data_IF_375596108584
#
_entry.id   IF_375596108584
#
_cell.length_a   1.000
_cell.length_b   1.000
_cell.length_c   1.000
_cell.angle_alpha   90.00
_cell.angle_beta   90.00
_cell.angle_gamma   90.00
#
_symmetry.space_group_name_H-M   'P 1'
#
loop_
_entity.id
_entity.type
_entity.pdbx_description
1 polymer ?
#
# COMPACT_ATOMS: atom_id res chain seq x y z
N UNK A 1 3.93 11.90 -0.49
CA UNK A 1 5.06 12.87 -0.40
C UNK A 1 3.50 14.05 -0.10
N UNK A 2 4.17 14.67 1.42
CA UNK A 2 3.44 16.65 1.24
C UNK A 2 4.55 17.65 1.75
N UNK A 3 4.32 18.48 1.82
CA UNK A 3 4.48 19.62 3.03
C UNK A 3 3.95 19.90 3.85
N UNK A 4 4.38 19.93 5.72
CA UNK A 4 4.16 20.05 6.36
C UNK A 4 5.07 21.15 7.18
N UNK A 5 3.96 22.14 8.33
CA UNK A 5 5.12 22.99 8.92
C UNK A 5 6.24 22.27 10.29
N UNK A 6 6.90 23.09 10.02
CA UNK A 6 8.02 22.37 10.96
C UNK A 6 8.11 22.54 12.46
N UNK A 7 7.18 23.58 12.91
CA UNK A 7 6.73 23.82 14.09
C UNK A 7 7.63 24.89 14.69
N UNK A 8 8.46 25.54 13.92
CA UNK A 8 9.01 26.65 13.99
C UNK A 8 9.24 28.07 12.84
N UNK A 9 7.91 27.88 11.87
CA UNK A 9 7.69 29.23 10.88
C UNK A 9 8.79 28.13 9.74
N UNK A 10 9.10 27.35 9.67
CA UNK A 10 9.58 26.47 8.02
C UNK A 10 8.65 25.52 7.83
N UNK A 11 9.40 24.57 6.64
CA UNK A 11 8.71 23.66 6.27
C UNK A 11 9.37 21.99 6.20
N UNK A 12 8.97 21.02 5.98
CA UNK A 12 9.68 19.87 6.25
C UNK A 12 8.72 19.10 5.26
N UNK A 13 9.17 18.39 4.44
CA UNK A 13 8.71 17.36 3.00
C UNK A 13 8.70 16.11 3.61
N UNK A 14 7.78 15.66 4.24
CA UNK A 14 7.10 14.05 4.79
C UNK A 14 6.87 13.49 3.44
N UNK A 15 7.49 12.34 3.65
CA UNK A 15 7.64 11.01 2.80
C UNK A 15 7.19 10.10 3.48
N UNK A 16 5.59 9.20 2.65
CA UNK A 16 6.10 7.44 3.21
C UNK A 16 6.22 6.52 2.24
N UNK A 17 6.45 5.41 2.51
CA UNK A 17 6.72 4.56 1.79
C UNK A 17 7.33 3.55 2.28
N UNK A 18 7.76 2.44 1.77
CA UNK A 18 7.76 0.70 1.64
C UNK A 18 9.36 -0.13 1.48
N UNK A 19 10.29 0.64 2.28
CA UNK A 19 11.49 0.20 1.76
C UNK A 19 11.66 -0.87 2.55
N UNK A 20 12.93 -1.85 1.89
CA UNK A 20 13.27 -3.00 1.85
C UNK A 20 13.88 -2.87 3.78
N UNK A 21 13.17 -4.27 4.26
CA UNK A 21 13.92 -3.87 6.16
C UNK A 21 15.75 -4.53 5.94
N UNK A 22 16.13 -3.68 6.12
CA UNK A 22 17.68 -4.51 5.68
C UNK A 22 18.06 -5.45 6.87
N UNK A 23 18.55 -6.88 6.40
CA UNK A 23 18.71 -7.69 6.72
C UNK A 23 19.48 -7.59 8.51
N UNK A 24 19.68 -8.13 9.62
CA UNK A 24 20.62 -7.82 10.36
C UNK A 24 21.06 -8.92 10.92
N UNK A 25 22.18 -9.00 11.65
CA UNK A 25 23.58 -9.88 12.06
C UNK A 25 22.70 -10.01 13.70
N UNK A 26 23.14 -11.69 14.36
CA UNK A 26 22.76 -11.80 15.51
C UNK A 26 23.21 -10.92 16.82
N UNK A 27 23.65 -10.02 16.62
CA UNK A 27 23.88 -8.74 17.29
C UNK A 27 23.05 -7.48 17.30
N UNK A 28 22.54 -7.52 16.29
CA UNK A 28 21.16 -6.08 15.51
C UNK A 28 21.83 -5.66 14.45
N UNK A 29 23.17 -5.57 14.27
CA UNK A 29 23.67 -4.67 13.38
C UNK A 29 23.17 -4.89 11.46
N UNK A 30 23.33 -4.03 11.06
CA UNK A 30 23.46 -4.31 9.42
C UNK A 30 24.31 -4.91 8.90
N UNK A 31 23.23 -6.04 8.48
CA UNK A 31 24.59 -7.21 7.74
C UNK A 31 24.29 -6.46 6.36
N UNK A 32 25.16 -5.83 6.10
CA UNK A 32 25.64 -5.37 4.36
C UNK A 32 26.25 -6.70 3.48
N UNK A 33 27.15 -7.54 4.04
CA UNK A 33 26.77 -9.13 3.08
C UNK A 33 26.28 -9.88 3.20
N UNK A 34 25.30 -9.64 3.80
CA UNK A 34 23.81 -10.38 3.35
C UNK A 34 22.17 -9.63 2.50
N UNK A 35 22.70 -8.57 2.53
CA UNK A 35 21.71 -7.85 1.68
C UNK A 35 22.03 -8.20 0.29
N UNK A 36 22.58 -8.11 -0.34
CA UNK A 36 22.57 -8.99 -2.04
C UNK A 36 22.12 -10.41 -2.02
N UNK A 37 22.43 -11.02 -1.38
CA UNK A 37 21.59 -12.49 -0.77
C UNK A 37 19.95 -12.31 -0.84
N UNK A 38 19.42 -11.48 0.45
CA UNK A 38 18.18 -11.17 0.59
C UNK A 38 17.66 -10.64 -0.49
N UNK A 39 18.57 -9.56 -1.62
CA UNK A 39 17.75 -9.17 -2.95
C UNK A 39 17.51 -10.41 -3.80
N UNK A 40 19.04 -11.11 -3.78
CA UNK A 40 18.79 -12.26 -4.96
C UNK A 40 17.74 -13.57 -4.65
N UNK A 41 17.54 -13.86 -3.41
CA UNK A 41 16.46 -14.56 -2.69
C UNK A 41 15.06 -13.86 -3.03
N UNK A 42 14.68 -12.55 -3.34
CA UNK A 42 13.72 -11.74 -3.31
C UNK A 42 12.94 -12.05 -2.03
N UNK A 43 13.47 -12.28 -1.08
CA UNK A 43 13.04 -11.88 0.28
C UNK A 43 12.48 -10.88 0.70
N UNK A 44 10.78 -10.75 -0.33
CA UNK A 44 10.14 -9.45 0.35
C UNK A 44 9.94 -9.16 1.98
N UNK A 45 10.63 -8.58 2.50
CA UNK A 45 10.86 -8.00 4.07
C UNK A 45 10.52 -6.39 3.64
N UNK A 46 9.21 -5.59 3.90
CA UNK A 46 9.09 -4.77 3.49
C UNK A 46 8.42 -3.99 5.04
N UNK A 47 9.04 -3.00 5.26
CA UNK A 47 8.54 -2.05 6.46
C UNK A 47 7.69 -0.78 6.17
N UNK A 48 6.86 -0.31 6.82
CA UNK A 48 5.85 0.69 6.62
C UNK A 48 6.66 2.07 6.65
N UNK A 49 7.15 3.13 6.59
CA UNK A 49 8.34 3.66 6.75
C UNK A 49 8.08 5.96 6.52
N UNK A 50 8.01 6.76 7.27
CA UNK A 50 8.44 7.90 7.29
C UNK A 50 9.47 8.67 6.93
N UNK A 51 9.47 9.44 6.35
CA UNK A 51 11.01 10.40 5.84
C UNK A 51 10.62 11.74 6.20
N UNK A 52 11.49 12.92 7.43
CA UNK A 52 11.11 14.22 7.32
C UNK A 52 12.16 15.05 7.03
N UNK A 53 12.01 15.78 5.43
CA UNK A 53 13.32 16.23 5.69
C UNK A 53 13.26 17.88 5.67
N UNK A 54 13.43 18.74 6.77
CA UNK A 54 13.78 19.89 7.21
C UNK A 54 14.46 20.66 6.13
N UNK A 55 13.70 21.34 5.26
CA UNK A 55 14.23 22.53 4.64
C UNK A 55 15.20 24.01 4.82
N UNK A 56 14.94 23.83 6.02
CA UNK A 56 15.91 25.07 6.51
C UNK A 56 17.17 24.58 6.94
N UNK A 57 17.40 23.28 7.66
CA UNK A 57 18.58 22.90 8.78
C UNK A 57 19.06 21.71 7.24
N UNK A 58 18.76 21.06 6.81
CA UNK A 58 19.00 19.97 5.90
C UNK A 58 19.03 18.63 6.98
N UNK A 59 18.14 18.79 8.10
CA UNK A 59 18.04 17.46 8.86
C UNK A 59 17.17 16.50 8.47
N UNK A 60 17.28 15.23 8.24
CA UNK A 60 16.37 14.62 8.27
C UNK A 60 15.76 13.55 9.29
N UNK A 61 14.84 13.28 9.74
CA UNK A 61 14.07 12.13 10.70
C UNK A 61 13.48 11.31 10.18
N UNK A 62 13.79 10.06 10.68
CA UNK A 62 13.09 8.70 10.41
C UNK A 62 12.29 7.99 11.22
N UNK A 63 11.49 7.67 10.81
CA UNK A 63 10.31 6.54 11.50
C UNK A 63 9.70 5.76 11.05
N UNK A 64 10.51 4.70 11.70
CA UNK A 64 9.02 3.10 11.28
C UNK A 64 7.51 3.53 11.46
N UNK A 65 6.55 3.24 11.41
CA UNK A 65 5.46 2.80 11.39
C UNK A 65 4.88 2.10 11.47
N UNK A 66 5.79 0.99 10.83
CA UNK A 66 5.01 -0.69 10.86
C UNK A 66 6.35 -1.33 10.17
N UNK A 67 6.82 -2.07 11.04
CA UNK A 67 7.43 -3.70 10.95
C UNK A 67 7.41 -4.81 11.00
N UNK A 68 5.79 -4.70 11.67
CA UNK A 68 5.26 -6.21 12.07
C UNK A 68 4.56 -6.57 10.80
N UNK A 69 3.84 -6.03 9.99
CA UNK A 69 3.16 -6.36 9.02
C UNK A 69 3.87 -5.78 7.83
N UNK A 70 4.27 -6.96 7.24
CA UNK A 70 4.90 -6.88 6.00
C UNK A 70 3.70 -6.90 4.74
N UNK A 71 3.96 -5.30 4.16
CA UNK A 71 3.39 -4.95 3.47
C UNK A 71 4.23 -3.87 2.21
N UNK A 72 3.20 -3.82 1.20
CA UNK A 72 3.83 -2.89 0.30
C UNK A 72 2.85 -2.32 -1.08
N UNK A 73 2.81 -1.43 -2.16
CA UNK A 73 2.12 -0.72 -2.81
C UNK A 73 1.11 0.25 -2.26
N UNK A 74 1.78 0.93 -1.33
CA UNK A 74 1.21 2.09 -0.65
C UNK A 74 0.61 2.85 -1.60
N UNK A 75 -0.56 3.11 -1.58
CA UNK A 75 -2.03 3.96 -1.92
C UNK A 75 -2.69 4.83 -1.26
N UNK A 76 -2.65 6.13 -1.89
CA UNK A 76 -3.05 7.01 -0.58
C UNK A 76 -4.86 7.51 -1.48
N UNK A 77 -5.76 8.32 -0.87
CA UNK A 77 -6.97 9.19 -1.71
C UNK A 77 -5.71 9.90 -2.81
N UNK A 78 -5.83 9.71 -4.27
CA UNK A 78 -4.98 10.33 -5.10
C UNK A 78 -5.06 11.94 -5.17
N UNK A 79 -6.64 12.29 -5.02
CA UNK A 79 -7.07 13.51 -4.50
C UNK A 79 -5.90 14.26 -3.98
N UNK A 80 -5.53 13.88 -2.70
CA UNK A 80 -5.02 14.18 -1.69
C UNK A 80 -3.40 14.14 -2.10
N UNK A 81 -3.03 13.88 -3.16
CA UNK A 81 -1.31 13.79 -3.33
C UNK A 81 -0.74 15.01 -3.38
N UNK A 82 -0.05 14.96 -2.75
CA UNK A 82 0.88 15.88 -2.41
C UNK A 82 0.77 17.18 -1.22
N UNK A 83 -0.65 16.56 -0.99
CA UNK A 83 -1.28 16.81 0.68
C UNK A 83 -0.62 15.78 1.86
N UNK A 84 -0.73 16.26 3.09
CA UNK A 84 -0.97 15.67 4.14
C UNK A 84 -1.86 14.45 4.05
N UNK A 85 -1.98 13.22 4.06
CA UNK A 85 -2.44 12.17 4.17
C UNK A 85 -2.89 12.00 5.64
N UNK A 86 -4.05 11.50 6.22
CA UNK A 86 -4.02 10.17 7.28
C UNK A 86 -3.81 9.11 6.74
N UNK A 87 -4.57 8.79 6.09
CA UNK A 87 -4.89 7.08 5.23
C UNK A 87 -3.85 6.76 4.59
N UNK A 88 -3.48 5.54 4.64
CA UNK A 88 -2.62 4.57 3.26
C UNK A 88 -3.35 3.47 3.45
N UNK A 89 -3.40 2.86 2.10
CA UNK A 89 -4.15 1.47 1.71
C UNK A 89 -3.03 0.59 1.22
N UNK A 90 -2.58 -0.13 1.83
CA UNK A 90 -1.49 -1.20 1.13
C UNK A 90 -1.65 -2.40 1.08
N UNK A 91 -1.25 -2.68 0.15
CA UNK A 91 -1.18 -4.60 -0.03
C UNK A 91 0.05 -5.61 0.42
N UNK A 92 -1.11 -6.42 1.30
CA UNK A 92 -0.24 -7.56 2.30
C UNK A 92 0.62 -8.48 1.79
N UNK A 93 2.04 -8.35 1.43
CA UNK A 93 3.10 -9.37 1.10
C UNK A 93 2.98 -10.58 2.13
N UNK A 94 2.11 -11.67 1.40
CA UNK A 94 2.80 -12.80 1.94
C UNK A 94 3.79 -13.55 1.39
N UNK A 95 4.75 -14.50 2.21
CA UNK A 95 5.59 -15.12 2.31
C UNK A 95 5.87 -16.17 0.66
N UNK A 96 6.47 -15.68 0.01
CA UNK A 96 6.92 -16.56 -1.17
C UNK A 96 7.28 -17.63 -0.76
N UNK A 97 7.19 -18.23 -1.47
CA UNK A 97 7.44 -20.05 -1.56
C UNK A 97 8.42 -20.17 -2.87
N UNK A 98 8.26 -19.29 -4.32
CA UNK A 98 9.46 -19.23 -5.02
C UNK A 98 9.54 -17.49 -5.95
N UNK A 99 10.26 -17.28 -6.45
CA UNK A 99 10.57 -15.86 -6.64
C UNK A 99 9.48 -15.46 -7.57
N UNK A 100 8.90 -16.48 -8.65
CA UNK A 100 8.35 -15.66 -9.73
C UNK A 100 6.24 -15.87 -9.42
N UNK A 101 6.19 -16.20 -7.78
CA UNK A 101 4.92 -16.38 -7.56
C UNK A 101 4.30 -15.08 -6.62
N UNK A 102 4.28 -14.14 -7.25
CA UNK A 102 3.31 -12.73 -6.37
C UNK A 102 2.53 -12.87 -5.32
N UNK A 103 2.57 -12.88 -4.12
CA UNK A 103 1.63 -13.32 -3.56
C UNK A 103 0.49 -12.20 -2.54
N UNK A 104 0.04 -11.61 -3.39
CA UNK A 104 -0.72 -10.19 -2.54
C UNK A 104 -1.97 -10.65 -1.98
N UNK A 105 -1.72 -11.10 -0.84
CA UNK A 105 -2.73 -11.62 0.17
C UNK A 105 -3.98 -10.46 0.55
N UNK A 106 -3.96 -9.97 0.71
CA UNK A 106 -4.46 -9.07 0.56
C UNK A 106 -4.47 -7.16 0.88
N UNK A 107 -5.27 -7.00 2.13
CA UNK A 107 -4.67 -4.85 1.83
C UNK A 107 -5.06 -4.68 3.74
N UNK A 108 -3.86 -3.73 3.91
CA UNK A 108 -3.57 -3.66 5.16
C UNK A 108 -3.99 -2.05 4.66
N UNK A 109 -5.25 -1.48 5.84
CA UNK A 109 -5.36 0.24 6.09
C UNK A 109 -4.45 0.75 7.31
N UNK A 110 -3.78 1.91 7.21
CA UNK A 110 -3.10 2.71 8.39
C UNK A 110 -4.30 4.09 8.67
N UNK A 111 -4.41 4.24 9.17
CA UNK A 111 -4.64 5.54 10.32
C UNK A 111 -3.48 6.11 10.71
N UNK A 112 -2.77 6.85 10.21
CA UNK A 112 -1.23 7.74 10.72
C UNK A 112 -1.53 8.43 11.50
N UNK A 113 -2.96 8.81 12.18
CA UNK A 113 -3.27 9.75 13.09
C UNK A 113 -3.34 9.36 14.16
N UNK A 114 -4.08 7.71 14.04
CA UNK A 114 -4.51 7.15 15.41
C UNK A 114 -3.90 6.29 15.89
N UNK A 115 -2.26 5.88 14.55
CA UNK A 115 -1.61 4.67 14.79
C UNK A 115 -2.18 3.79 14.97
N UNK A 116 -3.14 3.15 14.16
CA UNK A 116 -3.61 1.96 13.62
C UNK A 116 -3.70 1.00 12.38
N UNK A 117 -3.92 -0.12 12.52
CA UNK A 117 -3.90 -0.58 11.47
C UNK A 117 -4.79 -1.89 11.37
N UNK A 118 -5.59 -2.08 10.20
CA UNK A 118 -6.34 -2.87 10.13
C UNK A 118 -6.50 -3.93 9.20
N UNK A 119 -6.40 -4.86 9.39
CA UNK A 119 -6.05 -5.68 7.92
C UNK A 119 -7.20 -6.90 7.72
N UNK A 120 -7.05 -7.03 6.04
CA UNK A 120 -8.25 -7.96 5.40
C UNK A 120 -6.96 -8.92 4.67
N UNK A 121 -7.78 -10.38 5.22
CA UNK A 121 -6.44 -11.53 4.36
C UNK A 121 -8.09 -12.54 3.84
N UNK A 122 -7.70 -12.48 2.79
CA UNK A 122 -9.06 -13.54 2.13
C UNK A 122 -8.79 -15.36 1.94
N UNK A 123 -7.90 -15.50 2.71
CA UNK A 123 -7.31 -16.91 3.28
C UNK A 123 -6.28 -17.43 1.97
N UNK A 124 -5.99 -18.93 2.18
CA UNK A 124 -5.14 -19.17 1.40
C UNK A 124 -5.64 -19.51 -0.63
N UNK A 125 -4.70 -19.20 -1.19
CA UNK A 125 -5.46 -19.67 -2.44
C UNK A 125 -5.65 -18.26 -3.29
N UNK A 126 -5.61 -17.30 -2.65
CA UNK A 126 -6.81 -16.10 -3.34
C UNK A 126 -5.24 -14.41 -3.09
N UNK A 127 -5.27 -13.89 -4.59
CA UNK A 127 -4.12 -13.49 -4.81
C UNK A 127 -4.68 -12.25 -5.38
N UNK A 128 -4.31 -10.82 -4.48
CA UNK A 128 -4.86 -9.43 -5.06
C UNK A 128 -3.79 -8.80 -6.04
N UNK A 129 -4.20 -7.54 -6.86
CA UNK A 129 -3.30 -7.19 -7.29
C UNK A 129 -3.17 -5.69 -6.66
N UNK A 130 -2.73 -4.87 -7.24
CA UNK A 130 -2.29 -3.27 -5.90
C UNK A 130 -4.12 -3.23 -6.38
N UNK A 131 -4.81 -2.06 -5.61
CA UNK A 131 -6.25 -1.60 -6.00
C UNK A 131 -6.12 0.10 -5.18
N UNK A 132 -5.94 0.86 -6.67
CA UNK A 132 -6.00 1.84 -6.46
C UNK A 132 -7.52 3.11 -6.08
N UNK A 133 -7.33 3.63 -5.26
CA UNK A 133 -8.30 4.70 -4.66
C UNK A 133 -8.85 5.10 -5.36
N UNK A 134 -10.77 4.96 -5.53
CA UNK A 134 -11.57 5.86 -6.35
C UNK A 134 -12.55 6.16 -5.26
N UNK A 135 -12.79 7.42 -4.87
CA UNK A 135 -13.45 8.61 -4.40
C UNK A 135 -14.94 8.39 -4.87
N UNK A 136 -15.46 8.33 -3.90
CA UNK A 136 -17.11 8.43 -3.75
C UNK A 136 -17.57 9.84 -4.48
N UNK A 137 -18.64 9.83 -5.02
CA UNK A 137 -18.91 11.35 -5.89
C UNK A 137 -18.94 12.07 -4.53
N UNK A 138 -18.66 13.42 -4.82
CA UNK A 138 -19.26 14.64 -3.50
C UNK A 138 -18.23 13.65 -1.90
N UNK A 139 -17.30 13.23 -1.93
CA UNK A 139 -16.86 12.80 -1.04
C UNK A 139 -16.22 13.92 -0.03
N UNK A 140 -16.17 13.55 1.37
CA UNK A 140 -16.59 14.58 2.35
C UNK A 140 -15.13 14.01 3.26
N UNK A 141 -14.84 13.02 3.56
CA UNK A 141 -13.62 12.00 4.40
C UNK A 141 -12.58 11.65 3.18
N UNK A 142 -11.47 11.51 4.16
CA UNK A 142 -10.08 10.65 3.13
C UNK A 142 -10.78 10.10 2.45
N UNK A 143 -10.94 8.81 3.24
CA UNK A 143 -11.28 7.64 3.45
C UNK A 143 -13.24 7.63 2.51
N UNK A 144 -13.52 8.47 2.37
CA UNK A 144 -15.03 8.22 1.77
C UNK A 144 -14.34 7.87 0.02
N UNK A 145 -14.57 6.58 0.16
CA UNK A 145 -14.26 5.45 -1.26
C UNK A 145 -14.52 4.00 -1.48
N UNK A 146 -13.13 3.63 -2.06
CA UNK A 146 -12.99 2.18 -2.79
C UNK A 146 -12.13 2.10 -2.84
N UNK A 147 -11.88 0.48 -2.49
CA UNK A 147 -10.24 0.47 -3.22
C UNK A 147 -11.30 -0.77 -4.31
N UNK A 148 -10.26 -0.32 -5.59
CA UNK A 148 -11.10 -1.31 -6.86
C UNK A 148 -9.73 -2.02 -7.21
N UNK A 149 -9.70 -3.43 -7.22
CA UNK A 149 -8.51 -4.12 -8.02
C UNK A 149 -8.65 -5.63 -7.92
N UNK A 150 -7.80 -6.15 -8.80
CA UNK A 150 -8.12 -7.53 -9.33
C UNK A 150 -7.98 -8.55 -8.10
N UNK A 151 -9.07 -9.54 -8.60
CA UNK A 151 -8.37 -10.78 -7.26
C UNK A 151 -8.28 -11.92 -7.66
N UNK A 152 -7.81 -12.87 -8.05
CA UNK A 152 -7.36 -14.63 -8.88
C UNK A 152 -7.68 -15.35 -7.53
N UNK A 153 -8.73 -16.23 -7.61
CA UNK A 153 -8.97 -17.10 -6.65
C UNK A 153 -8.54 -18.38 -7.58
N UNK A 154 -7.38 -19.46 -6.72
CA UNK A 154 -6.82 -20.37 -7.68
C UNK A 154 -7.80 -21.42 -7.19
N UNK A 155 -8.48 -21.52 -6.07
CA UNK A 155 -9.06 -22.79 -6.03
C UNK A 155 -10.32 -22.81 -7.01
N UNK A 156 -10.60 -21.79 -7.37
CA UNK A 156 -11.99 -21.95 -8.42
C UNK A 156 -11.48 -21.61 -9.90
N UNK A 157 -10.06 -21.56 -10.29
CA UNK A 157 -9.39 -20.69 -11.32
C UNK A 157 -10.42 -19.51 -11.71
N UNK A 158 -10.71 -18.62 -11.00
CA UNK A 158 -11.38 -17.83 -11.60
C UNK A 158 -10.72 -16.45 -10.93
N UNK A 159 -10.64 -15.32 -11.82
CA UNK A 159 -10.76 -13.84 -11.71
C UNK A 159 -11.62 -12.60 -11.19
N UNK A 160 -11.72 -12.11 -10.39
CA UNK A 160 -12.84 -11.28 -9.64
C UNK A 160 -12.26 -9.83 -9.77
N UNK A 161 -12.90 -8.90 -10.75
CA UNK A 161 -12.76 -7.43 -10.03
C UNK A 161 -13.25 -7.50 -7.92
N UNK A 162 -12.82 -6.96 -7.70
CA UNK A 162 -12.95 -6.50 -5.99
C UNK A 162 -13.48 -4.97 -5.96
N UNK A 163 -14.16 -4.51 -4.95
CA UNK A 163 -14.27 -3.69 -4.82
C UNK A 163 -14.79 -3.76 -3.20
N UNK A 164 -14.00 -2.81 -2.19
CA UNK A 164 -13.98 -2.72 -0.65
C UNK A 164 -14.36 -1.17 -0.29
N UNK A 165 -14.60 -1.53 0.76
CA UNK A 165 -15.24 0.51 1.58
C UNK A 165 -13.57 0.64 1.99
N UNK A 166 -13.32 1.60 1.48
CA UNK A 166 -12.28 2.41 1.96
C UNK A 166 -12.20 2.58 3.12
N UNK A 167 -13.41 2.46 4.30
CA UNK A 167 -13.42 2.90 5.73
C UNK A 167 -13.41 2.02 6.38
N UNK A 168 -13.40 0.26 5.88
CA UNK A 168 -14.05 -0.78 6.56
C UNK A 168 -13.46 -2.08 4.95
N UNK A 169 -12.33 -1.91 5.14
CA UNK A 169 -11.24 -3.05 4.70
C UNK A 169 -11.72 -4.21 5.38
N UNK A 170 -12.14 -4.33 6.58
CA UNK A 170 -11.49 -5.84 7.42
C UNK A 170 -13.16 -6.39 6.88
N UNK A 171 -14.40 -5.96 7.06
CA UNK A 171 -15.79 -6.85 6.07
C UNK A 171 -15.59 -7.48 4.90
N UNK A 172 -14.74 -7.12 4.34
CA UNK A 172 -13.81 -7.89 2.97
C UNK A 172 -14.84 -7.14 1.79
N UNK A 173 -14.54 -7.53 0.73
CA UNK A 173 -15.66 -7.43 -0.91
C UNK A 173 -16.79 -6.88 -0.47
N UNK A 174 -17.25 -5.37 -0.42
CA UNK A 174 -18.61 -5.25 -1.03
C UNK A 174 -19.19 -5.58 -2.05
N UNK A 175 -18.22 -5.85 -3.04
CA UNK A 175 -18.74 -6.05 -4.41
C UNK A 175 -17.57 -7.52 -5.06
N UNK A 176 -17.94 -8.26 -5.41
CA UNK A 176 -16.82 -9.17 -6.10
C UNK A 176 -17.53 -9.24 -7.70
N UNK A 177 -17.06 -8.82 -8.73
CA UNK A 177 -17.65 -9.04 -10.49
C UNK A 177 -16.87 -10.57 -10.77
N UNK A 178 -17.30 -11.43 -11.38
CA UNK A 178 -16.70 -12.21 -11.70
C UNK A 178 -16.07 -12.10 -13.63
N UNK A 179 -15.12 -12.06 -13.55
CA UNK A 179 -14.25 -11.94 -15.00
C UNK A 179 -14.43 -12.85 -15.95
N UNK A 180 -15.06 -12.51 -17.57
CA UNK A 180 -14.98 -13.87 -18.03
C UNK A 180 -13.72 -14.64 -19.09
N UNK A 181 -12.66 -14.08 -17.81
CA UNK A 181 -11.29 -14.94 -18.22
C UNK A 181 -9.95 -14.72 -17.42
N UNK A 182 -9.00 -15.58 -17.44
CA UNK A 182 -7.98 -14.81 -16.28
C UNK A 182 -7.48 -13.65 -16.51
N UNK A 183 -7.39 -12.90 -15.71
CA UNK A 183 -6.38 -11.64 -15.00
C UNK A 183 -5.22 -11.89 -14.71
N UNK A 184 -3.96 -12.02 -14.86
CA UNK A 184 -2.76 -12.12 -14.68
C UNK A 184 -2.72 -10.93 -13.22
N UNK A 185 -2.18 -11.45 -12.54
CA UNK A 185 -1.71 -10.65 -11.48
C UNK A 185 -0.57 -9.29 -11.74
N UNK A 186 -1.20 -7.94 -11.67
CA UNK A 186 -0.86 -6.92 -11.86
C UNK A 186 -0.29 -6.13 -10.84
N UNK A 187 0.73 -5.61 -11.11
CA UNK A 187 1.24 -4.06 -10.56
C UNK A 187 0.44 -3.15 -10.22
N UNK A 188 0.92 -1.80 -10.91
CA UNK A 188 0.34 -0.78 -10.82
C UNK A 188 -1.08 -0.48 -11.60
N UNK A 189 -2.08 0.52 -10.79
CA UNK A 189 -3.43 0.59 -11.50
C UNK A 189 -3.49 1.85 -11.31
N UNK A 190 -4.74 2.42 -11.74
CA UNK A 190 -4.70 3.66 -11.12
C UNK A 190 -6.68 3.98 -12.15
N UNK A 191 -7.26 4.67 -10.74
CA UNK A 191 -8.76 4.98 -11.43
C UNK A 191 -8.78 6.53 -11.53
N UNK A 192 -9.75 6.18 -12.96
CA UNK A 192 -9.70 7.41 -13.27
C UNK A 192 -11.47 7.60 -13.77
N UNK A 193 -12.10 8.53 -13.04
CA UNK A 193 -13.64 8.50 -13.53
C UNK A 193 -14.03 8.67 -14.75
N UNK A 194 -15.14 8.10 -15.32
CA UNK A 194 -16.13 8.19 -16.43
C UNK A 194 -15.56 10.46 -16.61
N UNK A 195 -15.85 10.81 -16.04
CA UNK A 195 -15.95 12.40 -17.13
C UNK A 195 -14.53 12.90 -16.77
N UNK A 196 -13.91 12.42 -16.39
CA UNK A 196 -12.07 12.59 -16.38
C UNK A 196 -11.72 11.86 -17.57
N UNK A 197 -11.88 11.01 -18.08
CA UNK A 197 -11.72 9.86 -19.43
C UNK A 197 -12.22 10.52 -20.36
N UNK A 198 -13.79 11.51 -20.21
CA UNK A 198 -14.49 11.70 -21.43
C UNK A 198 -13.70 13.16 -21.91
N UNK A 199 -13.52 13.90 -21.24
CA UNK A 199 -12.59 15.26 -21.34
C UNK A 199 -11.74 15.32 -21.84
N UNK A 200 -10.76 14.06 -21.86
CA UNK A 200 -9.22 14.06 -22.46
C UNK A 200 -8.43 14.57 -21.22
N UNK A 201 -7.25 14.70 -21.34
CA UNK A 201 -6.49 14.68 -20.21
C UNK A 201 -6.32 16.73 -19.74
#
# INVERSE_FOLDING_TARGET
TSEEDDGQGGVEIVMTGTPFRLPRDSQGTIDVAGFPKMLANLEHDFQFHEWRFNLRTGQTKERVIDDIINQEFPVINSWMQGYKTRYSWNVLMGRLNRAEDPRFCGFARYDLQQDTCTTYHAGVHKWFSEAPFAPKDHWKEEDDGYLVGYMWDDQKKQSFLTIFDAHDIARGPVCKIRMPQRVPNGFHATWVSGERLARGY
#
